data_IF_721275280390
#
_entry.id   IF_721275280390
#
_cell.length_a   1.000
_cell.length_b   1.000
_cell.length_c   1.000
_cell.angle_alpha   90.00
_cell.angle_beta   90.00
_cell.angle_gamma   90.00
#
_symmetry.space_group_name_H-M   'P 1'
#
loop_
_entity.id
_entity.type
_entity.pdbx_description
1 polymer ?
#
# COMPACT_ATOMS: atom_id res chain seq x y z
N UNK A 1 17.93 -3.60 -13.43
CA UNK A 1 17.91 -3.47 -11.99
C UNK A 1 18.40 -1.84 -11.45
N UNK A 2 18.09 -1.37 -10.90
CA UNK A 2 19.14 -0.45 -10.52
C UNK A 2 19.86 -0.01 -9.60
N UNK A 3 21.34 0.07 -9.89
CA UNK A 3 21.98 0.11 -8.97
C UNK A 3 22.44 0.82 -7.60
N UNK A 4 21.72 1.43 -7.20
CA UNK A 4 21.56 2.20 -6.40
C UNK A 4 20.32 2.12 -5.20
N UNK A 5 19.45 1.56 -5.77
CA UNK A 5 17.93 0.52 -4.99
C UNK A 5 18.38 -0.29 -3.79
N UNK A 6 18.26 -0.02 -2.72
CA UNK A 6 18.82 -1.38 -1.73
C UNK A 6 17.41 -2.13 -1.73
N UNK A 7 16.47 -2.12 -2.10
CA UNK A 7 15.48 -3.27 -2.64
C UNK A 7 16.20 -4.32 -3.79
N UNK A 8 16.58 -3.41 -5.02
CA UNK A 8 17.68 -4.20 -5.73
C UNK A 8 18.64 -5.12 -5.06
N UNK A 9 19.48 -4.85 -4.63
CA UNK A 9 20.09 -5.88 -3.63
C UNK A 9 19.75 -6.77 -2.41
N UNK A 10 19.83 -8.33 -2.74
CA UNK A 10 18.77 -9.24 -1.78
C UNK A 10 20.52 -9.47 -0.83
N UNK A 11 21.99 -8.83 -0.49
CA UNK A 11 22.65 -8.79 0.48
C UNK A 11 22.02 -7.65 1.43
N UNK A 12 21.30 -6.59 0.99
CA UNK A 12 20.51 -5.52 2.01
C UNK A 12 19.29 -6.17 3.03
N UNK A 13 19.05 -7.07 1.80
CA UNK A 13 17.51 -7.96 2.95
C UNK A 13 18.08 -9.10 3.93
N UNK A 14 19.12 -9.41 3.84
CA UNK A 14 19.85 -10.98 4.24
C UNK A 14 19.27 -11.14 5.91
N UNK A 15 18.88 -12.43 5.75
CA UNK A 15 17.97 -12.32 7.25
C UNK A 15 16.99 -12.01 7.53
N UNK A 16 16.34 -11.64 7.20
CA UNK A 16 15.12 -10.63 6.86
C UNK A 16 13.76 -10.93 5.95
N UNK A 17 14.11 -11.75 4.94
CA UNK A 17 13.65 -12.51 3.98
C UNK A 17 12.39 -13.63 4.47
N UNK A 18 11.05 -13.39 4.39
CA UNK A 18 9.97 -14.12 4.73
C UNK A 18 9.30 -15.34 4.15
N UNK A 19 9.52 -14.69 2.49
CA UNK A 19 9.28 -15.47 1.77
C UNK A 19 9.25 -15.20 0.35
N UNK A 20 9.44 -16.02 -0.74
CA UNK A 20 9.66 -15.57 -2.27
C UNK A 20 8.54 -16.23 -3.30
N UNK A 21 8.47 -15.71 -4.49
CA UNK A 21 7.79 -15.97 -5.53
C UNK A 21 8.44 -15.72 -7.04
N UNK A 22 7.93 -15.91 -7.78
CA UNK A 22 8.48 -15.72 -9.23
C UNK A 22 8.87 -14.36 -9.16
N UNK A 23 8.05 -13.39 -9.00
CA UNK A 23 7.77 -11.92 -9.46
C UNK A 23 8.15 -11.45 -8.01
N UNK A 24 7.90 -11.78 -7.11
CA UNK A 24 8.10 -10.91 -6.12
C UNK A 24 8.85 -11.53 -4.91
N UNK A 25 9.05 -10.97 -4.09
CA UNK A 25 10.09 -10.89 -2.62
C UNK A 25 9.08 -10.50 -1.17
N UNK A 26 9.35 -10.85 -0.29
CA UNK A 26 8.55 -10.74 1.37
C UNK A 26 9.31 -10.76 2.20
N UNK A 27 9.41 -9.33 2.69
CA UNK A 27 10.93 -9.51 3.86
C UNK A 27 9.91 -8.48 5.35
N UNK A 28 10.11 -8.65 6.19
CA UNK A 28 10.24 -7.97 7.39
C UNK A 28 10.93 -6.36 7.35
N UNK A 29 10.37 -5.85 7.68
CA UNK A 29 10.59 -4.42 7.69
C UNK A 29 11.75 -3.78 8.46
N UNK A 30 13.06 -3.06 8.27
CA UNK A 30 13.67 -2.12 9.01
C UNK A 30 14.00 -1.01 8.24
N UNK A 31 13.80 0.65 9.12
CA UNK A 31 12.91 0.96 10.32
C UNK A 31 11.75 -0.53 10.42
N UNK A 32 11.02 -0.82 11.57
CA UNK A 32 9.82 -1.41 11.65
C UNK A 32 9.20 -0.22 12.48
N UNK A 33 7.86 0.38 11.89
CA UNK A 33 7.13 1.22 12.38
C UNK A 33 6.13 0.35 13.03
N UNK A 34 5.51 -1.18 13.28
CA UNK A 34 4.71 -2.24 14.11
C UNK A 34 5.16 -3.16 14.37
N UNK A 35 5.27 -3.68 15.34
CA UNK A 35 5.37 -4.93 15.19
C UNK A 35 5.00 -5.77 14.12
N UNK A 36 5.70 -6.64 13.54
CA UNK A 36 5.28 -7.82 12.38
C UNK A 36 5.13 -6.75 11.26
N UNK A 37 5.91 -5.67 10.94
CA UNK A 37 5.69 -4.75 9.81
C UNK A 37 6.07 -5.94 8.85
N UNK A 38 5.59 -6.06 7.62
CA UNK A 38 6.50 -6.66 6.44
C UNK A 38 6.06 -6.10 5.00
N UNK A 39 6.91 -5.97 4.34
CA UNK A 39 6.93 -5.41 2.96
C UNK A 39 6.97 -6.46 1.95
N UNK A 40 6.00 -6.12 1.07
CA UNK A 40 5.89 -7.30 -0.08
C UNK A 40 6.13 -5.98 -1.34
N UNK A 41 7.04 -6.52 -2.18
CA UNK A 41 7.77 -5.97 -3.36
C UNK A 41 8.00 -6.62 -4.62
N UNK A 42 7.78 -5.85 -5.90
CA UNK A 42 8.61 -6.86 -6.58
C UNK A 42 10.16 -7.04 -7.02
N UNK A 43 10.46 -8.56 -7.43
CA UNK A 43 12.13 -8.29 -7.65
C UNK A 43 12.48 -7.30 -8.99
N UNK A 44 11.48 -7.14 -9.74
CA UNK A 44 11.71 -5.87 -11.07
C UNK A 44 11.66 -4.78 -10.42
N UNK A 45 12.69 -3.81 -10.48
CA UNK A 45 12.24 -2.45 -9.79
C UNK A 45 11.14 -1.74 -10.93
N UNK A 46 10.37 -1.59 -10.33
CA UNK A 46 9.17 0.01 -10.70
C UNK A 46 9.30 0.30 -9.71
N UNK A 47 8.49 1.66 -9.29
CA UNK A 47 8.12 2.85 -8.70
C UNK A 47 6.73 2.69 -8.23
N UNK A 48 5.71 2.35 -9.20
CA UNK A 48 4.30 3.08 -9.34
C UNK A 48 3.52 1.61 -10.36
N UNK A 49 2.27 1.89 -9.78
CA UNK A 49 1.61 0.37 -10.24
C UNK A 49 1.16 0.16 -11.65
N UNK A 50 1.34 1.36 -12.25
CA UNK A 50 1.11 1.19 -13.87
C UNK A 50 2.15 0.25 -14.44
N UNK A 51 3.40 0.23 -14.18
CA UNK A 51 4.92 0.04 -14.28
C UNK A 51 4.52 -1.78 -14.73
N UNK A 52 4.07 -2.29 -13.94
CA UNK A 52 3.87 -3.84 -13.85
C UNK A 52 2.96 -4.05 -14.88
N UNK A 53 3.35 -5.32 -15.16
CA UNK A 53 2.83 -6.36 -16.34
C UNK A 53 1.47 -7.13 -15.40
N UNK A 54 0.88 -7.67 -16.12
CA UNK A 54 0.16 -8.56 -15.77
C UNK A 54 0.27 -9.74 -14.99
N UNK A 55 0.84 -10.20 -15.00
CA UNK A 55 1.39 -11.28 -14.32
C UNK A 55 2.20 -10.87 -12.92
N UNK A 56 2.83 -9.76 -12.74
CA UNK A 56 3.26 -9.27 -11.66
C UNK A 56 2.19 -8.95 -10.97
N UNK A 57 1.09 -7.87 -11.29
CA UNK A 57 0.16 -7.59 -10.42
C UNK A 57 -0.52 -8.79 -9.75
N UNK A 58 -1.25 -9.64 -10.84
CA UNK A 58 -2.06 -10.33 -10.19
C UNK A 58 -1.17 -11.63 -8.73
N UNK A 59 0.30 -11.64 -8.62
CA UNK A 59 1.30 -12.62 -8.11
C UNK A 59 1.82 -11.71 -6.56
N UNK A 60 1.76 -9.94 -7.06
CA UNK A 60 1.64 -9.28 -6.14
C UNK A 60 0.69 -9.17 -5.13
N UNK A 61 -0.83 -9.58 -5.62
CA UNK A 61 -1.73 -8.79 -5.05
C UNK A 61 -2.34 -10.43 -3.87
N UNK A 62 -1.82 -11.76 -4.86
CA UNK A 62 -1.74 -12.88 -4.36
C UNK A 62 -1.34 -13.14 -2.89
N UNK A 63 0.01 -12.42 -3.45
CA UNK A 63 1.40 -12.41 -2.11
C UNK A 63 0.82 -11.77 -1.37
N UNK A 64 0.53 -10.31 -1.39
CA UNK A 64 0.07 -9.80 -0.21
C UNK A 64 -1.27 -10.31 0.50
N UNK A 65 -2.42 -10.77 -0.29
CA UNK A 65 -3.40 -11.84 0.63
C UNK A 65 -2.97 -12.57 1.25
N UNK A 66 -1.85 -13.41 0.72
CA UNK A 66 -1.10 -14.85 1.66
C UNK A 66 -0.69 -13.87 2.79
N UNK A 67 0.00 -13.13 2.78
CA UNK A 67 0.84 -12.88 4.28
C UNK A 67 0.02 -11.77 5.25
N UNK A 68 -1.04 -11.23 4.35
CA UNK A 68 -2.34 -10.75 5.42
C UNK A 68 -2.57 -11.70 6.09
N UNK A 69 -3.05 -12.63 5.82
CA UNK A 69 -3.99 -13.70 6.42
C UNK A 69 -3.09 -14.30 7.37
N UNK A 70 -1.96 -14.92 6.82
CA UNK A 70 -1.00 -15.07 8.47
C UNK A 70 -0.87 -14.66 8.95
N UNK A 71 -0.94 -12.66 9.14
CA UNK A 71 -0.57 -12.46 9.76
C UNK A 71 -1.56 -11.93 10.88
N UNK A 72 -3.22 -12.13 10.45
CA UNK A 72 -4.34 -12.36 10.64
C UNK A 72 -4.55 -13.36 11.89
N UNK A 73 -3.98 -14.36 11.57
CA UNK A 73 -3.68 -15.78 12.88
C UNK A 73 -3.06 -15.23 13.88
N UNK A 74 -2.56 -13.93 14.12
CA UNK A 74 -1.51 -13.44 15.54
C UNK A 74 -2.42 -11.94 16.10
N UNK A 75 -2.57 -10.83 14.82
CA UNK A 75 -2.78 -9.86 14.95
C UNK A 75 -4.79 -10.05 14.82
N UNK A 76 -5.05 -8.71 15.28
CA UNK A 76 -6.62 -8.16 15.40
C UNK A 76 -6.80 -7.73 14.26
N UNK A 77 -5.80 -6.97 13.57
CA UNK A 77 -6.22 -6.35 12.05
C UNK A 77 -4.78 -6.13 11.22
N UNK A 78 -5.22 -6.14 10.12
CA UNK A 78 -3.56 -5.30 9.53
C UNK A 78 -4.05 -4.16 8.52
N UNK A 79 -3.54 -3.13 8.60
CA UNK A 79 -3.81 -2.09 7.48
C UNK A 79 -2.56 -2.31 6.21
N UNK A 80 -3.30 -2.29 5.00
CA UNK A 80 -2.36 -2.89 4.04
C UNK A 80 -2.32 -1.38 3.51
N UNK A 81 -1.16 -0.90 2.60
CA UNK A 81 -0.72 0.59 2.24
C UNK A 81 0.38 0.54 1.26
N UNK A 82 0.13 1.06 0.34
CA UNK A 82 1.04 1.52 -0.89
C UNK A 82 1.49 3.05 -1.13
N UNK A 83 2.45 3.67 -1.01
CA UNK A 83 2.89 4.95 -0.93
C UNK A 83 3.58 5.30 -2.13
N UNK A 84 3.02 6.11 -3.21
CA UNK A 84 4.03 6.66 -4.07
C UNK A 84 3.92 8.57 -4.36
N UNK A 85 4.83 8.51 -3.78
CA UNK A 85 5.11 9.84 -3.29
C UNK A 85 6.24 10.57 -3.94
N UNK A 86 6.27 10.69 -5.43
CA UNK A 86 7.69 11.75 -5.97
C UNK A 86 7.71 12.82 -5.75
N UNK A 87 7.11 13.25 -5.02
CA UNK A 87 7.43 14.78 -4.36
C UNK A 87 8.37 14.46 -3.06
N UNK A 88 8.51 13.44 -2.68
CA UNK A 88 9.72 13.51 -1.28
C UNK A 88 10.44 12.82 -1.87
N UNK A 89 11.93 12.96 -1.46
CA UNK A 89 12.99 12.16 -1.50
C UNK A 89 13.26 11.27 -0.89
N UNK A 90 13.97 10.05 -1.52
CA UNK A 90 14.35 9.00 -0.54
C UNK A 90 14.92 9.73 0.78
N UNK A 91 14.69 8.40 1.85
CA UNK A 91 15.30 8.52 2.91
C UNK A 91 15.46 7.50 3.18
N UNK A 92 15.73 6.86 4.87
CA UNK A 92 16.29 5.47 5.05
C UNK A 92 14.64 4.72 5.25
N UNK A 93 13.20 5.92 4.73
CA UNK A 93 12.31 5.50 5.66
C UNK A 93 11.59 5.12 4.34
N UNK A 94 11.71 6.19 2.98
CA UNK A 94 11.05 5.98 1.88
C UNK A 94 12.19 5.84 0.54
N UNK A 95 11.79 4.56 0.28
CA UNK A 95 12.58 3.84 -1.07
C UNK A 95 11.38 3.63 -2.42
N UNK A 96 12.23 4.37 -3.61
CA UNK A 96 12.13 4.62 -4.65
C UNK A 96 12.01 3.06 -5.59
N UNK A 97 10.82 2.06 -5.44
CA UNK A 97 10.78 0.93 -5.56
C UNK A 97 9.71 0.53 -4.95
N UNK A 98 8.62 -0.03 -5.22
CA UNK A 98 6.84 0.23 -4.97
C UNK A 98 7.57 -1.14 -4.31
N UNK A 99 6.57 -0.90 -2.95
CA UNK A 99 6.22 -2.29 -1.52
C UNK A 99 5.02 -1.71 -1.37
N UNK A 100 4.47 -2.74 -0.62
CA UNK A 100 2.95 -2.74 0.12
C UNK A 100 3.48 -3.14 1.47
N UNK A 101 3.17 -2.23 2.54
CA UNK A 101 3.25 -2.64 3.71
C UNK A 101 1.93 -3.05 3.61
N UNK A 102 2.38 -4.15 5.14
CA UNK A 102 1.38 -4.77 5.81
C UNK A 102 1.70 -4.51 6.95
N UNK A 103 0.89 -3.90 8.07
CA UNK A 103 1.00 -3.24 8.84
C UNK A 103 0.30 -3.98 10.27
N UNK A 104 0.51 -5.07 10.62
CA UNK A 104 -0.58 -5.78 11.72
C UNK A 104 -0.93 -4.65 12.53
N UNK A 105 -2.16 -4.27 13.56
CA UNK A 105 -3.07 -3.84 14.12
C UNK A 105 -3.11 -3.87 15.51
N UNK A 106 -3.15 -3.50 16.69
CA UNK A 106 -3.79 -4.16 17.90
C UNK A 106 -4.80 -2.62 18.18
N UNK A 107 -5.47 -3.16 19.21
CA UNK A 107 -6.43 -1.95 19.64
C UNK A 107 -5.52 -0.76 20.37
N UNK A 108 -5.61 0.24 20.29
CA UNK A 108 -4.90 1.29 20.45
C UNK A 108 -3.23 1.08 20.74
N UNK A 109 -2.84 0.48 19.55
CA UNK A 109 -0.89 0.30 18.69
C UNK A 109 -0.96 1.64 19.15
N UNK A 110 0.31 1.91 19.35
CA UNK A 110 1.16 3.28 19.35
C UNK A 110 0.98 4.05 18.01
N UNK A 111 0.58 3.25 17.04
CA UNK A 111 0.97 4.42 15.67
C UNK A 111 -0.44 4.67 15.55
N UNK A 112 -1.42 4.32 16.41
CA UNK A 112 -3.00 4.57 16.60
C UNK A 112 -3.04 6.05 17.61
N UNK A 113 -2.30 5.85 18.56
CA UNK A 113 -2.00 6.71 19.68
C UNK A 113 -1.34 7.75 19.50
N UNK A 114 -0.02 7.99 18.94
CA UNK A 114 0.73 8.98 18.34
C UNK A 114 0.23 9.96 17.15
N UNK A 115 0.10 8.80 16.16
CA UNK A 115 -0.12 9.90 14.98
C UNK A 115 -1.85 9.75 14.24
N UNK A 116 -2.75 8.29 14.35
CA UNK A 116 -4.08 8.48 13.63
C UNK A 116 -4.94 9.14 14.27
N UNK A 117 -5.03 9.10 15.82
CA UNK A 117 -6.04 9.62 16.11
C UNK A 117 -6.44 11.28 16.06
N UNK A 118 -5.06 11.82 15.42
CA UNK A 118 -4.96 13.47 14.56
C UNK A 118 -5.87 13.27 13.65
N UNK A 119 -5.99 12.16 12.82
CA UNK A 119 -6.23 12.32 11.14
C UNK A 119 -7.92 12.37 11.37
N UNK A 120 -8.74 12.12 12.35
CA UNK A 120 -10.12 12.78 12.80
C UNK A 120 -10.28 14.15 12.25
N UNK A 121 -9.38 15.03 12.52
CA UNK A 121 -9.45 16.51 12.82
C UNK A 121 -9.41 16.68 11.60
N UNK A 122 -8.78 16.19 10.41
CA UNK A 122 -8.73 16.56 9.09
C UNK A 122 -10.08 16.31 8.53
N UNK A 123 -10.64 14.93 8.28
CA UNK A 123 -11.87 14.92 8.00
C UNK A 123 -12.62 16.00 7.53
N UNK A 124 -12.76 16.01 6.32
CA UNK A 124 -14.09 17.57 5.84
C UNK A 124 -15.15 16.67 5.13
N UNK A 125 -16.32 17.27 4.68
CA UNK A 125 -17.01 16.78 4.38
C UNK A 125 -16.71 17.12 2.69
N UNK A 126 -17.12 16.26 1.33
CA UNK A 126 -16.51 16.52 -0.01
C UNK A 126 -17.42 18.04 -0.18
N UNK A 127 -17.06 18.51 -0.67
CA UNK A 127 -17.78 20.03 -1.70
C UNK A 127 -18.05 19.76 -2.36
N UNK A 128 -19.01 20.72 -3.18
CA UNK A 128 -19.32 20.48 -4.09
C UNK A 128 -18.39 21.01 -5.89
N UNK A 129 -17.60 22.21 -5.64
CA UNK A 129 -16.99 22.55 -6.03
C UNK A 129 -15.60 21.95 -6.59
N UNK A 130 -15.57 21.05 -5.45
CA UNK A 130 -14.12 20.17 -5.46
C UNK A 130 -14.91 18.71 -6.10
N UNK A 131 -16.33 18.44 -6.25
CA UNK A 131 -16.32 17.39 -6.84
C UNK A 131 -17.02 17.97 -8.00
N UNK A 132 -17.11 19.11 -8.64
CA UNK A 132 -17.22 19.00 -10.00
C UNK A 132 -16.48 19.30 -10.76
N UNK A 133 -15.28 19.94 -9.92
CA UNK A 133 -13.92 20.32 -10.39
C UNK A 133 -12.77 18.42 -10.47
N UNK A 134 -12.87 17.90 -9.42
CA UNK A 134 -12.55 17.09 -9.94
C UNK A 134 -13.04 15.76 -10.91
N UNK A 135 -14.43 15.69 -11.35
CA UNK A 135 -15.27 15.15 -11.96
C UNK A 135 -15.15 15.56 -13.64
N UNK A 136 -15.21 16.68 -13.66
CA UNK A 136 -14.72 17.55 -14.88
C UNK A 136 -13.39 17.28 -15.86
N UNK A 137 -12.29 17.79 -14.49
CA UNK A 137 -10.80 17.43 -15.03
C UNK A 137 -10.16 17.21 -15.24
N UNK A 138 -10.23 15.94 -14.10
CA UNK A 138 -9.27 14.76 -13.49
C UNK A 138 -10.02 13.48 -14.37
N UNK A 139 -11.24 13.35 -14.30
CA UNK A 139 -12.16 11.76 -14.43
C UNK A 139 -12.77 12.00 -15.94
N UNK A 140 -12.82 13.34 -15.66
CA UNK A 140 -13.82 13.19 -17.22
C UNK A 140 -14.97 12.38 -17.01
N UNK A 141 -16.07 12.45 -16.10
CA UNK A 141 -16.80 11.55 -15.60
C UNK A 141 -17.86 12.34 -15.17
N UNK A 142 -19.56 12.41 -15.24
CA UNK A 142 -20.20 12.74 -14.56
C UNK A 142 -20.76 11.90 -13.47
N UNK A 143 -20.70 12.70 -11.96
CA UNK A 143 -21.55 11.77 -10.76
C UNK A 143 -22.45 10.70 -11.31
N UNK A 144 -22.89 9.41 -10.68
CA UNK A 144 -23.63 9.01 -10.79
C UNK A 144 -25.11 9.03 -10.13
N UNK A 145 -25.84 9.25 -11.02
CA UNK A 145 -27.01 9.37 -10.94
C UNK A 145 -27.96 8.14 -9.65
N UNK A 146 -28.77 8.97 -8.85
CA UNK A 146 -29.47 7.91 -7.60
C UNK A 146 -30.20 6.82 -8.54
N UNK A 147 -30.89 6.75 -9.61
CA UNK A 147 -31.34 5.85 -10.24
C UNK A 147 -30.22 4.41 -10.83
N UNK A 148 -29.00 5.49 -11.36
CA UNK A 148 -27.84 3.96 -11.85
C UNK A 148 -27.21 3.91 -10.53
N UNK A 149 -27.00 4.29 -9.38
CA UNK A 149 -26.40 3.59 -8.60
C UNK A 149 -27.25 2.06 -7.73
N UNK A 150 -28.85 2.50 -7.63
CA UNK A 150 -29.73 1.33 -7.27
C UNK A 150 -29.51 0.04 -8.46
N UNK A 151 -29.18 0.18 -9.53
CA UNK A 151 -29.29 -0.83 -10.47
C UNK A 151 -27.92 -1.73 -10.23
N UNK A 152 -26.87 -0.94 -9.35
CA UNK A 152 -25.44 -1.45 -9.77
C UNK A 152 -25.68 -2.33 -7.85
N UNK A 153 -26.44 -1.57 -6.71
CA UNK A 153 -26.10 -2.35 -5.78
C UNK A 153 -27.81 -3.57 -5.54
N UNK A 154 -28.34 -3.16 -6.06
CA UNK A 154 -29.71 -4.25 -6.25
C UNK A 154 -29.06 -5.62 -6.78
N UNK A 155 -27.80 -5.74 -7.90
CA UNK A 155 -27.71 -6.50 -8.83
C UNK A 155 -26.82 -8.21 -7.69
#
# INVERSE_FOLDING_TARGET
MSERCVFCDVNSMNGRILDESKNTITILSNPCLVKGHVLVMPKRHVEKLSEFNKEERVELIEQVTKIQEKLLEKFKGCDVRQNYRPFQKEDGLKIDHLHIHLQPRELFDELYEKCQVHEKKIFKKLNKEELDDLTKEVFQTNPMTDDSMKEIFEK
#
